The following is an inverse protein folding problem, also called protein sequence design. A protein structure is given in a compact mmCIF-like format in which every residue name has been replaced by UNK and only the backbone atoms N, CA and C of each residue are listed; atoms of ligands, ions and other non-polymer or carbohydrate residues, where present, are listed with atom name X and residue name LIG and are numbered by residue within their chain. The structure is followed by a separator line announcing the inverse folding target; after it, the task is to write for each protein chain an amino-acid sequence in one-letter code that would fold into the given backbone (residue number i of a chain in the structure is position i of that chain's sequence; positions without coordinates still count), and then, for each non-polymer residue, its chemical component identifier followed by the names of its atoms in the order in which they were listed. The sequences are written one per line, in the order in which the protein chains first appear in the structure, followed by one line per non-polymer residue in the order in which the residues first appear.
data_IF_236138918328
#
_entry.id   IF_236138918328
#
_cell.length_a   1.000
_cell.length_b   1.000
_cell.length_c   1.000
_cell.angle_alpha   90.00
_cell.angle_beta   90.00
_cell.angle_gamma   90.00
#
_symmetry.space_group_name_H-M   'P 1'
#
loop_
_entity.id
_entity.type
_entity.pdbx_description
1 polymer ?
#
# COMPACT_ATOMS: atom_id res chain seq x y z
N UNK A 1 13.93 -21.83 10.64
CA UNK A 1 13.54 -21.00 10.34
C UNK A 1 14.21 -19.66 9.33
N UNK A 2 15.17 -19.39 9.06
CA UNK A 2 15.35 -18.87 7.88
C UNK A 2 15.18 -18.75 6.98
N UNK A 3 14.51 -19.83 6.41
CA UNK A 3 14.42 -19.81 5.05
C UNK A 3 12.71 -18.49 4.85
N UNK A 4 12.03 -18.80 5.91
CA UNK A 4 10.87 -17.94 5.92
C UNK A 4 10.89 -16.58 5.98
N UNK A 5 12.31 -15.88 6.67
CA UNK A 5 12.45 -14.68 6.95
C UNK A 5 13.40 -14.05 5.52
N UNK A 6 14.00 -15.01 4.33
CA UNK A 6 14.45 -14.71 3.31
C UNK A 6 13.10 -14.61 1.89
N UNK A 7 12.20 -15.56 2.27
CA UNK A 7 11.02 -15.20 1.36
C UNK A 7 10.66 -14.15 1.90
N UNK A 8 10.29 -13.52 3.22
CA UNK A 8 9.78 -12.35 3.31
C UNK A 8 10.60 -11.27 3.20
N UNK A 9 11.73 -11.21 2.88
CA UNK A 9 12.90 -10.25 2.56
C UNK A 9 12.65 -9.77 1.11
N UNK A 10 12.27 -10.94 0.09
CA UNK A 10 12.11 -11.14 -0.85
C UNK A 10 11.15 -10.51 -1.94
N UNK A 11 9.97 -10.87 -0.88
CA UNK A 11 8.29 -10.07 -0.57
C UNK A 11 8.51 -8.47 -1.10
N UNK A 12 9.20 -8.07 -0.08
CA UNK A 12 9.09 -6.58 0.51
C UNK A 12 9.66 -5.92 -0.90
N UNK A 13 11.24 -6.73 -1.03
CA UNK A 13 11.84 -5.63 -1.96
C UNK A 13 11.64 -6.37 -3.33
N UNK A 14 10.95 -7.24 -3.61
CA UNK A 14 9.44 -7.02 -4.85
C UNK A 14 8.60 -6.51 -5.28
N UNK A 15 8.10 -5.82 -3.89
CA UNK A 15 7.11 -4.65 -3.75
C UNK A 15 7.69 -3.55 -3.89
N UNK A 16 8.60 -3.80 -3.11
CA UNK A 16 9.59 -2.08 -3.27
C UNK A 16 9.92 -1.41 -4.49
N UNK A 17 9.86 -2.50 -5.65
CA UNK A 17 10.30 -2.68 -6.94
C UNK A 17 9.08 -2.38 -8.06
N UNK A 18 8.08 -3.32 -7.43
CA UNK A 18 6.97 -2.93 -8.20
C UNK A 18 6.49 -1.95 -7.84
N UNK A 19 6.43 -0.73 -6.86
CA UNK A 19 5.91 0.38 -6.18
C UNK A 19 6.92 1.85 -6.99
N UNK A 20 7.86 1.10 -7.79
CA UNK A 20 8.95 1.92 -8.43
C UNK A 20 9.67 2.77 -7.70
N UNK A 21 9.86 2.26 -5.99
CA UNK A 21 10.68 2.48 -5.16
C UNK A 21 10.12 4.46 -4.87
N UNK A 22 9.12 4.83 -5.52
CA UNK A 22 8.63 5.55 -5.19
C UNK A 22 8.81 5.78 -3.67
N UNK A 23 9.35 6.81 -2.65
CA UNK A 23 8.64 7.48 -1.42
C UNK A 23 7.17 7.74 -1.16
N UNK A 24 6.64 8.34 -2.17
CA UNK A 24 5.31 8.43 -2.27
C UNK A 24 4.32 7.51 -1.90
N UNK A 25 4.74 6.70 -3.50
CA UNK A 25 3.80 5.33 -3.39
C UNK A 25 3.83 4.09 -2.42
N UNK A 26 5.16 4.20 -1.13
CA UNK A 26 5.25 3.70 -0.21
C UNK A 26 4.53 4.31 0.76
N UNK A 27 4.63 5.52 0.85
CA UNK A 27 3.79 6.55 2.02
C UNK A 27 2.31 6.38 1.43
N UNK A 28 1.95 6.82 0.75
CA UNK A 28 0.88 6.22 0.58
C UNK A 28 0.18 4.35 0.22
N UNK A 29 0.86 4.16 0.29
CA UNK A 29 0.56 2.43 0.55
C UNK A 29 0.51 2.34 2.17
N UNK A 30 1.29 2.45 3.07
CA UNK A 30 1.51 2.44 4.52
C UNK A 30 0.38 2.97 5.04
N UNK A 31 0.35 4.63 4.49
CA UNK A 31 -1.03 5.02 5.21
C UNK A 31 -2.13 4.90 5.05
N UNK A 32 -2.20 4.09 3.77
CA UNK A 32 -3.87 3.58 3.85
C UNK A 32 -4.19 2.22 4.23
N UNK A 33 -3.11 1.91 4.98
CA UNK A 33 -2.56 0.41 5.38
C UNK A 33 -3.17 0.62 6.93
N UNK A 34 -3.13 2.24 7.24
CA UNK A 34 -2.83 2.25 8.42
C UNK A 34 -4.74 3.01 9.05
N UNK A 35 -5.35 3.13 7.64
CA UNK A 35 -7.17 3.35 7.74
C UNK A 35 -7.48 2.72 8.63
N UNK A 36 -8.66 2.63 8.90
CA UNK A 36 -9.83 1.49 9.82
C UNK A 36 -10.48 1.15 8.28
N UNK A 37 -10.65 -0.47 8.18
CA UNK A 37 -10.79 -1.70 7.08
C UNK A 37 -9.75 -1.67 6.16
N UNK A 38 -8.99 -0.88 6.36
CA UNK A 38 -7.78 -0.52 5.08
C UNK A 38 -8.36 -0.03 3.75
N UNK A 39 -9.04 1.09 3.77
CA UNK A 39 -9.94 1.27 2.97
C UNK A 39 -9.85 3.05 3.35
N UNK A 40 -9.59 4.09 1.83
CA UNK A 40 -9.67 5.80 1.95
C UNK A 40 -10.07 6.06 0.23
N UNK A 41 -10.79 7.49 0.69
CA UNK A 41 -11.10 7.67 -0.18
C UNK A 41 -9.19 8.34 -0.83
N UNK A 42 -9.19 8.33 -2.46
CA UNK A 42 -7.96 8.89 -2.75
C UNK A 42 -7.46 10.50 -2.77
N UNK A 43 -7.91 11.17 -2.52
CA UNK A 43 -8.46 12.34 -2.29
C UNK A 43 -7.99 12.76 -0.96
N UNK A 44 -8.25 11.87 -0.14
CA UNK A 44 -8.17 12.18 1.71
C UNK A 44 -6.55 11.50 1.74
N UNK A 45 -6.17 10.28 0.70
CA UNK A 45 -5.11 9.60 0.60
C UNK A 45 -3.65 11.34 0.37
N UNK A 46 -4.12 11.68 -0.83
CA UNK A 46 -3.60 12.60 -1.76
C UNK A 46 -3.23 14.04 -0.17
N UNK A 47 -4.04 13.98 0.31
CA UNK A 47 -3.88 15.49 1.64
C UNK A 47 -3.25 14.67 2.45
N UNK A 48 -3.29 13.29 2.85
CA UNK A 48 -2.64 12.85 4.31
C UNK A 48 -0.92 12.71 3.69
N UNK A 49 -0.90 12.48 2.40
CA UNK A 49 0.46 12.57 2.14
C UNK A 49 0.88 13.41 1.34
N UNK A 50 0.50 14.60 1.38
CA UNK A 50 1.12 15.66 1.15
C UNK A 50 1.55 15.51 -0.74
N UNK A 51 0.89 14.93 -1.49
CA UNK A 51 0.86 14.68 -2.62
C UNK A 51 -0.32 14.80 -3.60
N UNK A 52 0.06 15.42 -4.79
CA UNK A 52 -0.74 15.45 -5.95
C UNK A 52 -2.08 13.89 -6.54
N UNK A 53 -3.23 14.72 -6.43
CA UNK A 53 -4.62 13.87 -6.71
C UNK A 53 -4.39 12.54 -7.66
N UNK A 54 -3.09 13.17 -8.74
CA UNK A 54 -3.05 12.52 -10.09
C UNK A 54 -1.96 11.72 -9.92
N UNK A 55 -1.00 11.89 -8.92
CA UNK A 55 0.32 10.69 -8.37
C UNK A 55 -0.65 9.70 -7.44
N UNK A 56 -1.00 10.13 -6.91
CA UNK A 56 -1.89 9.01 -5.93
C UNK A 56 -3.17 8.05 -6.88
N UNK A 57 -3.36 8.83 -7.89
CA UNK A 57 -4.26 7.93 -8.76
C UNK A 57 -3.37 6.95 -9.72
N UNK A 58 -2.05 7.72 -10.25
CA UNK A 58 -1.38 6.54 -10.43
C UNK A 58 -0.93 5.65 -9.78
N UNK A 59 -0.84 5.86 -8.35
CA UNK A 59 -0.48 4.80 -7.30
C UNK A 59 -1.30 3.93 -7.23
N UNK A 60 -2.83 3.97 -7.14
CA UNK A 60 -3.89 3.23 -7.16
C UNK A 60 -3.71 2.12 -8.18
N UNK A 61 -3.59 2.72 -9.33
CA UNK A 61 -3.67 1.94 -10.43
C UNK A 61 -2.66 0.78 -10.14
N UNK A 62 -1.02 1.07 -9.94
CA UNK A 62 -0.03 0.64 -9.95
C UNK A 62 -0.50 -0.51 -8.63
N UNK A 63 -1.28 -0.52 -7.67
CA UNK A 63 -1.58 -1.17 -6.99
C UNK A 63 -2.47 -2.12 -7.09
N UNK A 64 -3.42 -1.54 -7.86
CA UNK A 64 -4.71 -2.64 -8.60
C UNK A 64 -3.87 -3.82 -10.03
N UNK A 65 -2.58 -2.83 -10.19
CA UNK A 65 -2.02 -3.83 -11.08
C UNK A 65 -1.04 -5.22 -10.29
N UNK A 66 -1.14 -5.06 -9.38
CA UNK A 66 0.07 -5.43 -8.15
C UNK A 66 -0.82 -6.56 -7.94
N UNK A 67 -2.38 -6.75 -7.72
CA UNK A 67 -3.42 -7.29 -7.13
C UNK A 67 -3.33 -6.94 -5.46
N UNK A 68 -2.76 -5.82 -5.03
CA UNK A 68 -2.53 -5.28 -3.56
C UNK A 68 -4.29 -4.43 -3.48
N UNK A 69 -4.89 -4.43 -3.81
CA UNK A 69 -5.92 -3.81 -3.76
C UNK A 69 -6.89 -3.84 -4.83
N UNK A 70 -8.30 -2.99 -4.51
CA UNK A 70 -9.04 -2.48 -5.42
C UNK A 70 -9.55 -1.32 -5.29
N UNK A 71 -10.22 -0.22 -6.39
CA UNK A 71 -11.18 0.76 -6.00
C UNK A 71 -12.40 -0.06 -5.84
N UNK A 72 -13.43 0.87 -4.86
CA UNK A 72 -14.92 0.67 -4.53
C UNK A 72 -15.34 1.97 -4.62
N UNK A 73 -16.27 2.21 -5.42
CA UNK A 73 -17.14 2.95 -5.74
C UNK A 73 -18.47 3.37 -4.42
N UNK A 74 -18.60 3.86 -3.56
CA UNK A 74 -19.72 3.99 -3.13
C UNK A 74 -21.19 4.23 -3.58
N UNK A 75 -21.97 2.81 -3.81
CA UNK A 75 -23.21 2.96 -5.02
C UNK A 75 -23.51 4.55 -4.20
N UNK A 76 -23.53 5.51 -5.69
CA UNK A 76 -25.03 6.69 -5.54
C UNK A 76 -23.34 7.85 -5.80
N UNK A 77 -22.46 7.76 -5.43
CA UNK A 77 -21.64 8.88 -5.55
C UNK A 77 -19.99 8.99 -6.30
N UNK A 78 -20.28 9.06 -7.43
CA UNK A 78 -19.27 8.85 -8.64
C UNK A 78 -17.87 9.88 -7.96
N UNK A 79 -18.03 10.91 -7.45
CA UNK A 79 -16.79 11.83 -6.50
C UNK A 79 -16.00 11.21 -5.19
N UNK A 80 -16.75 10.36 -5.25
CA UNK A 80 -15.89 9.62 -3.78
C UNK A 80 -14.83 8.14 -4.58
N UNK A 81 -13.92 8.21 -5.23
CA UNK A 81 -13.08 6.88 -5.58
C UNK A 81 -12.18 6.66 -4.17
N UNK A 82 -13.00 5.68 -3.48
CA UNK A 82 -12.10 5.10 -2.43
C UNK A 82 -11.14 3.62 -2.99
N UNK A 83 -10.10 3.27 -2.19
CA UNK A 83 -9.60 2.64 -2.33
C UNK A 83 -9.54 1.61 -1.34
N UNK A 84 -9.51 0.20 -1.51
CA UNK A 84 -9.58 -0.65 -0.21
C UNK A 84 -8.38 -1.98 -0.55
N UNK A 85 -7.19 -1.68 0.40
CA UNK A 85 -6.44 -3.11 0.61
C UNK A 85 -7.30 -4.48 0.12
N UNK A 86 -6.60 -5.28 -0.56
CA UNK A 86 -6.91 -6.61 -0.54
C UNK A 86 -5.87 -7.41 0.57
N UNK A 87 -6.68 -8.85 1.12
CA UNK A 87 -5.80 -9.15 2.49
C UNK A 87 -4.27 -9.47 1.77
N UNK A 88 -3.78 -9.34 0.48
CA UNK A 88 -2.16 -9.71 0.25
C UNK A 88 -1.61 -8.29 0.61
N UNK A 89 -2.43 -7.20 0.24
CA UNK A 89 -2.15 -5.44 0.09
C UNK A 89 -1.72 -5.70 1.93
N UNK A 90 -2.49 -5.90 2.24
CA UNK A 90 -2.33 -6.20 4.23
C UNK A 90 -1.36 -6.55 4.64
N UNK A 91 -1.05 -7.89 4.35
CA UNK A 91 0.00 -8.98 4.74
C UNK A 91 1.17 -8.24 4.08
N UNK A 92 1.48 -7.73 2.75
CA UNK A 92 2.86 -6.70 2.27
C UNK A 92 2.80 -5.53 3.22
N UNK A 93 1.97 -4.68 3.34
CA UNK A 93 1.77 -3.33 4.44
C UNK A 93 2.73 -3.71 5.81
N UNK A 94 2.60 -5.32 6.50
CA UNK A 94 2.92 -5.25 7.95
C UNK A 94 4.46 -5.56 7.74
N UNK A 95 4.42 -6.76 6.09
CA UNK A 95 5.83 -7.01 6.37
C UNK A 95 6.99 -5.49 5.85
N UNK A 96 6.50 -4.92 5.34
CA UNK A 96 7.06 -3.32 4.79
C UNK A 96 7.27 -2.41 5.93
N UNK A 97 6.11 -2.48 7.08
CA UNK A 97 6.53 -2.21 8.03
C UNK A 97 7.57 -2.65 9.36
N UNK A 98 7.44 -3.97 9.36
CA UNK A 98 8.65 -4.70 10.27
C UNK A 98 10.01 -4.44 9.94
N UNK A 99 10.14 -4.74 8.23
CA UNK A 99 11.60 -4.43 7.53
C UNK A 99 12.33 -2.78 7.71
N UNK A 100 11.18 -1.71 7.93
CA UNK A 100 11.65 -0.45 8.39
C UNK A 100 11.31 0.09 9.62
N UNK A 101 10.72 -0.68 10.27
CA UNK A 101 11.25 -0.73 11.77
C UNK A 101 12.60 -1.58 12.12
N UNK A 102 13.06 -2.02 11.58
CA UNK A 102 14.21 -2.77 11.59
C UNK A 102 14.30 -4.31 12.58
N UNK A 103 13.03 -4.39 13.01
CA UNK A 103 12.78 -5.64 13.05
C UNK A 103 12.87 -7.12 12.18
N UNK A 104 13.73 -6.76 11.33
CA UNK A 104 13.52 -8.03 9.85
C UNK A 104 15.27 -8.82 10.83
N UNK A 105 15.72 -8.56 11.84
CA UNK A 105 17.06 -8.51 12.56
C UNK A 105 16.95 -9.86 13.46
N UNK A 106 15.55 -9.99 14.40
CA UNK A 106 15.46 -10.13 15.60
C UNK A 106 14.42 -11.25 15.43
N UNK A 107 14.90 -12.69 15.13
CA UNK A 107 14.35 -13.81 14.99
C UNK A 107 15.38 -15.14 14.35
#
# INVERSE_FOLDING_TARGET
MAFHSLERFGRVLQALRGLELSVSAIQVFLVLAKTDRHISALSDLARRVEVSKTLVTHIANRMEALGLGARTEPQGDRRFCSFRLSPKGVELARSMEAYLAGEADTF
#
